data_IF_874346471637
#
_entry.id   IF_874346471637
#
_cell.length_a   1.000
_cell.length_b   1.000
_cell.length_c   1.000
_cell.angle_alpha   90.00
_cell.angle_beta   90.00
_cell.angle_gamma   90.00
#
_symmetry.space_group_name_H-M   'P 1'
#
loop_
_entity.id
_entity.type
_entity.pdbx_description
1 polymer ?
#
# COMPACT_ATOMS: atom_id res chain seq x y z
N UNK A 1 19.42 39.46 -73.25
CA UNK A 1 20.62 40.23 -73.13
C UNK A 1 20.59 41.26 -71.74
N UNK A 2 20.94 41.62 -70.87
CA UNK A 2 21.12 42.49 -69.50
C UNK A 2 20.71 41.58 -68.41
N UNK A 3 21.97 41.61 -67.42
CA UNK A 3 22.27 41.42 -66.03
C UNK A 3 22.96 42.45 -65.90
N UNK A 4 22.24 43.90 -64.53
CA UNK A 4 22.89 44.24 -64.05
C UNK A 4 22.33 44.28 -62.26
N UNK A 5 22.63 43.62 -61.39
CA UNK A 5 23.67 44.31 -60.31
C UNK A 5 23.09 45.22 -59.39
N UNK A 6 22.72 44.90 -58.21
CA UNK A 6 23.08 44.87 -56.82
C UNK A 6 23.11 46.42 -55.95
N UNK A 7 22.68 46.66 -54.87
CA UNK A 7 23.34 47.31 -53.88
C UNK A 7 21.97 47.64 -52.77
N UNK A 8 22.16 46.93 -51.61
CA UNK A 8 22.89 47.43 -50.55
C UNK A 8 22.33 48.25 -49.44
N UNK A 9 22.09 48.44 -48.09
CA UNK A 9 21.87 49.00 -46.86
C UNK A 9 20.66 49.15 -46.75
N UNK A 10 20.18 49.81 -45.88
CA UNK A 10 20.20 48.67 -44.57
C UNK A 10 18.60 49.66 -43.41
N UNK A 11 18.22 49.26 -42.47
CA UNK A 11 17.40 49.40 -41.24
C UNK A 11 16.23 50.31 -41.85
N UNK A 12 14.86 49.25 -40.39
CA UNK A 12 14.40 50.00 -39.59
C UNK A 12 13.45 48.95 -38.96
N UNK A 13 13.04 48.66 -37.99
CA UNK A 13 12.69 48.20 -37.35
C UNK A 13 10.72 48.81 -37.24
N UNK A 14 9.86 47.89 -36.87
CA UNK A 14 8.61 47.89 -36.32
C UNK A 14 7.47 47.10 -36.89
N UNK A 15 7.26 45.87 -36.42
CA UNK A 15 6.56 45.83 -35.26
C UNK A 15 4.97 46.00 -35.10
N UNK A 16 4.15 44.45 -35.48
CA UNK A 16 2.60 44.48 -35.35
C UNK A 16 2.86 42.74 -34.91
N UNK A 17 2.54 43.23 -33.50
CA UNK A 17 2.14 42.01 -33.07
C UNK A 17 1.17 41.40 -33.00
N UNK A 18 1.39 39.52 -33.37
CA UNK A 18 0.68 38.17 -33.58
C UNK A 18 0.49 37.85 -32.19
N UNK A 19 -0.75 37.53 -31.68
CA UNK A 19 -0.82 37.35 -30.18
C UNK A 19 -2.33 36.72 -30.14
N UNK A 20 -3.21 35.72 -30.26
CA UNK A 20 -4.17 34.74 -30.16
C UNK A 20 -4.19 33.99 -29.41
N UNK A 21 -3.90 34.47 -28.26
CA UNK A 21 -3.68 33.50 -26.82
C UNK A 21 -4.83 32.64 -26.00
N UNK A 22 -5.05 31.72 -27.66
CA UNK A 22 -6.01 30.48 -26.77
C UNK A 22 -5.08 29.86 -25.92
N UNK A 23 -5.19 30.31 -24.86
CA UNK A 23 -5.21 29.26 -23.31
C UNK A 23 -5.68 27.52 -23.47
N UNK A 24 -4.73 26.74 -24.00
CA UNK A 24 -4.77 25.59 -23.74
C UNK A 24 -5.08 25.64 -22.35
N UNK A 25 -5.48 25.06 -21.29
CA UNK A 25 -5.79 24.62 -20.42
C UNK A 25 -5.04 22.93 -20.89
N UNK A 26 -4.02 22.77 -20.44
CA UNK A 26 -3.49 21.44 -20.08
C UNK A 26 -3.94 21.11 -18.86
N UNK A 27 -4.96 19.58 -19.28
CA UNK A 27 -5.09 18.99 -18.26
C UNK A 27 -3.65 18.19 -18.26
N UNK A 28 -2.53 18.62 -17.23
CA UNK A 28 -1.53 17.76 -16.89
C UNK A 28 -2.34 17.20 -15.35
N UNK A 29 -1.91 15.55 -15.60
CA UNK A 29 -2.27 14.96 -14.46
C UNK A 29 -1.50 15.02 -13.61
N UNK A 30 -2.16 15.40 -12.53
CA UNK A 30 -1.74 15.50 -11.03
C UNK A 30 -0.58 14.25 -10.75
N UNK A 31 0.56 14.93 -11.39
CA UNK A 31 1.95 13.51 -11.07
C UNK A 31 2.02 14.46 -9.74
N UNK A 32 1.54 13.35 -8.86
CA UNK A 32 2.24 13.56 -7.23
C UNK A 32 4.08 12.95 -7.32
N UNK A 33 5.19 13.64 -7.49
CA UNK A 33 6.34 13.32 -7.60
C UNK A 33 6.78 12.54 -6.24
N UNK A 34 5.75 12.60 -5.20
CA UNK A 34 5.97 12.33 -3.87
C UNK A 34 5.96 10.38 -3.47
N UNK A 35 4.96 9.84 -4.78
CA UNK A 35 4.37 9.06 -5.07
C UNK A 35 5.23 8.68 -6.24
N UNK A 36 6.14 9.00 -6.54
CA UNK A 36 6.97 8.22 -7.53
C UNK A 36 8.42 7.57 -6.69
N UNK A 37 8.41 8.22 -5.81
CA UNK A 37 9.58 8.33 -5.07
C UNK A 37 9.70 6.34 -4.53
N UNK A 38 8.40 6.61 -4.17
CA UNK A 38 8.06 4.80 -3.41
C UNK A 38 8.01 3.99 -4.42
N UNK A 39 7.30 4.14 -5.55
CA UNK A 39 7.11 3.30 -6.41
C UNK A 39 8.85 2.81 -7.05
N UNK A 40 9.55 1.59 -6.94
CA UNK A 40 10.73 0.72 -7.20
C UNK A 40 10.43 -0.56 -8.23
N UNK A 41 10.05 -0.63 -9.07
CA UNK A 41 9.76 -1.81 -10.01
C UNK A 41 11.03 -2.86 -9.87
N UNK A 42 11.12 -3.80 -9.15
CA UNK A 42 11.92 -4.84 -10.21
C UNK A 42 12.84 -4.67 -10.46
N UNK A 43 14.29 -4.96 -9.24
CA UNK A 43 15.60 -5.93 -9.51
C UNK A 43 15.48 -7.19 -9.27
N UNK A 44 15.88 -7.77 -10.05
CA UNK A 44 15.81 -9.24 -10.20
C UNK A 44 16.00 -10.36 -8.37
N UNK A 45 15.48 -10.31 -7.97
CA UNK A 45 15.74 -10.90 -6.50
C UNK A 45 15.37 -10.00 -5.45
N UNK A 46 14.56 -8.86 -5.93
CA UNK A 46 13.79 -7.73 -5.26
C UNK A 46 12.43 -8.90 -5.08
N UNK A 47 11.85 -8.54 -3.60
CA UNK A 47 10.39 -8.69 -3.13
C UNK A 47 9.84 -7.25 -3.89
N UNK A 48 8.70 -7.66 -4.59
CA UNK A 48 7.71 -7.08 -4.93
C UNK A 48 6.22 -6.82 -4.59
N UNK A 49 5.28 -5.32 -3.85
CA UNK A 49 4.46 -5.48 -3.34
C UNK A 49 3.65 -4.83 -3.83
N UNK A 50 2.07 -5.22 -4.83
CA UNK A 50 1.49 -4.67 -5.37
C UNK A 50 0.66 -3.50 -4.67
N UNK A 51 0.85 -2.15 -5.36
CA UNK A 51 -0.56 -1.18 -4.41
C UNK A 51 -0.89 -0.47 -5.38
N UNK A 52 -2.27 0.13 -5.08
CA UNK A 52 -2.97 0.57 -5.85
C UNK A 52 -2.01 2.19 -5.82
N UNK A 53 -1.86 2.92 -6.72
CA UNK A 53 -0.88 4.11 -6.91
C UNK A 53 -2.05 5.24 -6.40
N UNK A 54 -3.21 5.05 -6.65
CA UNK A 54 -4.49 5.89 -6.48
C UNK A 54 -5.15 6.51 -4.87
N UNK A 55 -4.30 4.75 -4.05
CA UNK A 55 -4.79 4.91 -2.70
C UNK A 55 -3.96 5.07 -1.85
N UNK A 56 -3.51 6.57 -0.92
CA UNK A 56 -3.13 6.81 -0.29
C UNK A 56 -2.41 5.66 1.14
N UNK A 57 -3.51 5.08 1.38
CA UNK A 57 -3.81 4.33 2.46
C UNK A 57 -3.36 2.57 2.26
N UNK A 58 -3.60 2.65 0.84
CA UNK A 58 -2.34 1.03 0.33
C UNK A 58 -0.64 1.80 0.08
N UNK A 59 -0.75 2.82 -0.39
CA UNK A 59 0.58 3.16 -0.14
C UNK A 59 1.63 3.26 0.96
N UNK A 60 0.54 3.45 2.24
CA UNK A 60 1.38 3.85 3.41
C UNK A 60 1.29 2.27 3.88
N UNK A 61 0.69 1.58 4.01
CA UNK A 61 0.56 -0.06 4.04
C UNK A 61 1.20 -0.98 3.46
N UNK A 62 1.61 -0.70 2.09
CA UNK A 62 2.88 -1.03 1.38
C UNK A 62 4.21 -0.47 1.95
N UNK A 63 4.44 0.36 2.03
CA UNK A 63 5.35 1.45 2.89
C UNK A 63 5.86 0.85 3.94
N UNK A 64 4.87 0.46 4.98
CA UNK A 64 5.21 -0.32 6.15
C UNK A 64 6.43 -1.89 6.00
N UNK A 65 5.25 -2.27 5.24
CA UNK A 65 5.68 -3.95 5.13
C UNK A 65 7.17 -3.61 4.24
N UNK A 66 7.34 -2.46 2.96
CA UNK A 66 8.51 -2.30 2.22
C UNK A 66 9.19 -2.06 3.67
N UNK A 67 9.31 -1.14 4.43
CA UNK A 67 10.52 -0.75 5.92
C UNK A 67 10.69 -2.24 6.57
N UNK A 68 9.72 -2.89 6.55
CA UNK A 68 10.31 -4.04 7.73
C UNK A 68 11.28 -4.99 7.18
N UNK A 69 10.75 -5.19 6.24
CA UNK A 69 11.64 -6.04 5.35
C UNK A 69 12.99 -5.93 4.86
N UNK A 70 12.36 -4.43 4.42
CA UNK A 70 14.55 -3.63 3.82
C UNK A 70 15.01 -3.76 5.28
N UNK A 71 14.29 -3.60 6.58
CA UNK A 71 14.87 -2.92 8.04
C UNK A 71 16.13 -4.99 8.30
N UNK A 72 15.40 -5.74 7.71
CA UNK A 72 15.97 -7.62 8.02
C UNK A 72 16.79 -7.85 6.55
N UNK A 73 16.88 -6.80 5.85
CA UNK A 73 17.82 -7.15 4.89
C UNK A 73 17.21 -8.08 3.34
N UNK A 74 16.24 -7.80 3.77
CA UNK A 74 15.52 -8.11 2.12
C UNK A 74 14.70 -6.81 1.15
N UNK A 75 15.68 -6.71 -0.11
CA UNK A 75 14.74 -5.53 -0.89
C UNK A 75 13.98 -5.58 -1.16
N UNK A 76 12.82 -4.91 -1.04
CA UNK A 76 11.73 -4.86 -1.12
C UNK A 76 11.87 -3.98 -2.10
N UNK A 77 10.25 -3.62 -2.94
CA UNK A 77 9.87 -2.46 -3.62
C UNK A 77 8.75 -2.28 -4.17
N UNK A 78 8.09 -1.06 -3.85
CA UNK A 78 6.13 -0.31 -3.81
C UNK A 78 6.01 -1.26 -5.57
N UNK A 79 5.16 -1.94 -6.50
CA UNK A 79 5.00 -2.19 -7.82
C UNK A 79 3.22 -1.66 -7.98
N UNK A 80 3.27 -0.31 -8.48
CA UNK A 80 2.12 0.28 -8.74
C UNK A 80 1.05 -0.56 -9.75
N UNK A 81 -0.19 -0.82 -9.37
CA UNK A 81 -1.05 -1.46 -10.38
C UNK A 81 -2.18 -0.74 -9.91
N UNK A 82 -2.49 -0.03 -11.22
CA UNK A 82 -3.78 0.66 -11.79
C UNK A 82 -5.14 0.04 -11.87
N UNK A 83 -4.79 -1.27 -12.18
CA UNK A 83 -5.91 -2.25 -11.80
C UNK A 83 -6.49 -2.92 -10.80
N UNK A 84 -5.65 -2.99 -9.62
CA UNK A 84 -5.38 -3.02 -8.25
C UNK A 84 -7.02 -3.43 -8.02
N UNK A 85 -7.95 -2.11 -7.77
CA UNK A 85 -9.66 -2.10 -7.44
C UNK A 85 -10.54 -2.68 -7.95
N UNK A 86 -10.11 -3.14 -9.48
CA UNK A 86 -11.03 -4.01 -10.49
C UNK A 86 -10.54 -5.39 -10.51
N UNK A 87 -9.73 -6.10 -9.84
CA UNK A 87 -9.16 -7.53 -9.94
C UNK A 87 -8.99 -8.18 -8.51
N UNK A 88 -9.02 -9.47 -8.40
CA UNK A 88 -9.04 -10.36 -7.62
C UNK A 88 -7.39 -10.42 -6.80
N UNK A 89 -6.66 -10.22 -5.26
CA UNK A 89 -5.42 -10.26 -4.89
C UNK A 89 -4.62 -11.24 -5.50
N UNK A 90 -5.75 -12.46 -5.84
CA UNK A 90 -5.06 -14.00 -6.52
C UNK A 90 -4.81 -13.92 -7.65
N UNK A 91 -5.33 -13.22 -8.93
CA UNK A 91 -5.13 -13.03 -9.71
C UNK A 91 -4.27 -12.14 -10.09
N UNK A 92 -4.02 -10.37 -9.43
CA UNK A 92 -3.03 -9.77 -9.34
C UNK A 92 -1.18 -10.53 -8.76
N UNK A 93 -1.64 -11.26 -7.97
CA UNK A 93 -0.71 -12.61 -7.35
C UNK A 93 0.05 -13.55 -8.63
N UNK A 94 -0.87 -13.78 -9.76
CA UNK A 94 -0.71 -14.98 -10.38
C UNK A 94 -0.01 -14.24 -11.59
N UNK A 95 -0.63 -12.93 -11.80
CA UNK A 95 -0.44 -12.50 -13.76
C UNK A 95 0.88 -11.89 -13.36
N UNK A 96 0.45 -10.78 -12.29
CA UNK A 96 1.52 -9.32 -12.05
C UNK A 96 2.73 -10.08 -11.58
N UNK A 97 4.07 -9.55 -12.16
CA UNK A 97 5.54 -9.51 -11.59
C UNK A 97 5.99 -8.96 -10.21
N UNK A 98 4.81 -9.46 -9.02
CA UNK A 98 4.52 -8.91 -7.37
C UNK A 98 4.64 -10.40 -6.91
N UNK A 99 4.85 -10.49 -5.35
CA UNK A 99 4.78 -11.83 -4.39
C UNK A 99 3.89 -11.31 -3.47
N UNK A 100 3.71 -10.11 -3.18
CA UNK A 100 2.91 -9.65 -1.88
C UNK A 100 1.84 -8.78 -2.92
N UNK A 101 0.60 -8.86 -2.27
CA UNK A 101 -0.80 -7.66 -2.55
C UNK A 101 -1.75 -8.09 -1.24
N UNK A 102 -1.14 -6.52 -0.70
CA UNK A 102 -2.43 -6.26 0.83
C UNK A 102 -3.99 -6.60 0.28
N UNK A 103 -4.54 -7.00 0.93
CA UNK A 103 -6.07 -7.06 0.88
C UNK A 103 -6.64 -6.71 2.04
N UNK A 104 -7.90 -6.60 2.04
CA UNK A 104 -8.87 -6.56 3.29
C UNK A 104 -10.14 -8.30 3.38
N UNK A 105 -9.84 -9.00 4.53
CA UNK A 105 -10.60 -10.22 4.67
C UNK A 105 -11.38 -10.46 4.07
N UNK A 106 -12.66 -9.31 4.31
CA UNK A 106 -14.38 -9.84 3.82
C UNK A 106 -14.51 -9.48 2.41
N UNK A 107 -13.70 -8.57 1.72
CA UNK A 107 -13.64 -8.18 0.57
C UNK A 107 -12.67 -9.19 -0.51
N UNK A 108 -12.04 -10.47 0.32
CA UNK A 108 -11.11 -11.23 -0.59
C UNK A 108 -11.82 -12.66 -0.48
N UNK A 109 -12.65 -12.36 0.62
CA UNK A 109 -13.74 -13.53 0.86
C UNK A 109 -14.71 -13.80 0.11
N UNK A 110 -15.48 -12.25 -0.20
CA UNK A 110 -16.18 -12.14 -1.07
C UNK A 110 -16.00 -12.15 -2.55
N UNK A 111 -14.84 -11.93 -2.82
CA UNK A 111 -14.55 -12.02 -4.48
C UNK A 111 -13.93 -13.28 -4.25
N UNK A 112 -13.84 -14.64 -3.89
CA UNK A 112 -13.20 -15.63 -3.95
C UNK A 112 -14.66 -16.78 -3.62
N UNK A 113 -15.03 -16.48 -2.64
CA UNK A 113 -16.45 -17.13 -1.83
C UNK A 113 -17.63 -16.83 -1.86
N UNK A 114 -17.89 -15.48 -2.34
CA UNK A 114 -19.32 -15.25 -2.24
C UNK A 114 -20.17 -15.72 -1.81
N UNK A 115 -20.49 -17.22 -2.04
CA UNK A 115 -21.55 -17.93 -1.03
C UNK A 115 -20.78 -18.44 0.65
N UNK A 116 -20.08 -18.39 0.68
CA UNK A 116 -19.53 -18.42 2.43
C UNK A 116 -19.36 -16.81 3.20
N UNK A 117 -18.79 -15.79 2.01
CA UNK A 117 -19.27 -14.29 2.58
C UNK A 117 -20.39 -13.85 3.07
N UNK A 118 -21.49 -14.40 1.80
CA UNK A 118 -22.76 -14.32 2.60
C UNK A 118 -23.73 -15.40 3.78
N UNK A 119 -22.31 -16.03 4.73
CA UNK A 119 -22.84 -16.54 5.97
C UNK A 119 -22.57 -15.42 6.83
N UNK A 120 -21.84 -14.82 6.60
CA UNK A 120 -20.59 -13.68 7.39
C UNK A 120 -21.59 -12.21 7.88
N UNK A 121 -22.57 -12.31 6.40
CA UNK A 121 -23.17 -11.13 6.03
C UNK A 121 -24.09 -10.58 7.74
N UNK A 122 -24.17 -9.42 8.15
CA UNK A 122 -25.00 -9.26 9.23
C UNK A 122 -25.61 -8.33 8.10
N UNK A 123 -27.14 -7.89 9.18
CA UNK A 123 -28.14 -6.44 8.22
C UNK A 123 -27.27 -5.19 9.00
N UNK A 124 -27.70 -4.27 8.15
CA UNK A 124 -26.74 -2.81 8.46
C UNK A 124 -27.22 -2.63 9.46
N UNK A 125 -28.62 -2.62 10.35
CA UNK A 125 -28.68 -2.52 11.83
C UNK A 125 -27.53 -2.89 12.65
N UNK A 126 -27.21 -3.75 12.49
CA UNK A 126 -26.34 -4.37 13.37
C UNK A 126 -24.87 -4.55 13.02
N UNK A 127 -24.34 -4.08 11.79
CA UNK A 127 -23.37 -3.31 11.59
C UNK A 127 -23.11 -2.07 11.46
N UNK A 128 -24.00 -1.36 11.81
CA UNK A 128 -23.87 0.14 12.31
C UNK A 128 -23.79 0.11 13.60
N UNK A 129 -24.35 -0.54 14.47
CA UNK A 129 -23.98 -0.48 16.11
C UNK A 129 -22.76 -0.21 16.75
N UNK A 130 -22.36 0.66 16.81
CA UNK A 130 -21.16 1.14 17.87
C UNK A 130 -22.19 2.15 19.01
N UNK A 131 -22.16 1.18 19.95
CA UNK A 131 -22.95 2.05 21.65
C UNK A 131 -24.05 1.35 22.18
N UNK A 132 -24.28 0.07 22.33
CA UNK A 132 -24.88 0.00 23.74
C UNK A 132 -23.63 -0.81 24.27
N UNK A 133 -23.20 0.21 25.27
CA UNK A 133 -22.19 -0.34 26.63
C UNK A 133 -22.58 -1.77 27.12
N UNK A 134 -23.64 -2.63 26.83
CA UNK A 134 -23.41 -3.76 27.36
C UNK A 134 -24.01 -5.04 27.10
N UNK A 135 -23.86 -5.06 25.60
CA UNK A 135 -24.32 -6.97 25.04
C UNK A 135 -23.09 -7.09 23.78
N UNK A 136 -22.53 -6.67 23.32
CA UNK A 136 -21.83 -6.93 22.37
C UNK A 136 -20.17 -7.47 22.72
N UNK A 137 -19.54 -8.31 23.44
CA UNK A 137 -18.79 -8.09 24.17
C UNK A 137 -17.26 -7.93 22.73
N UNK A 138 -16.73 -7.37 23.18
CA UNK A 138 -14.97 -7.62 22.19
C UNK A 138 -14.64 -8.62 22.02
N UNK A 139 -14.70 -9.76 22.51
CA UNK A 139 -14.23 -11.20 22.41
C UNK A 139 -15.49 -11.58 20.86
N UNK A 140 -16.36 -11.32 20.72
CA UNK A 140 -17.28 -11.74 19.93
C UNK A 140 -16.98 -11.07 18.69
N UNK A 141 -16.51 -9.96 18.31
CA UNK A 141 -16.05 -9.09 16.92
C UNK A 141 -14.57 -10.03 16.77
N UNK A 142 -13.74 -9.91 17.53
CA UNK A 142 -12.64 -10.97 17.23
C UNK A 142 -12.73 -12.25 16.96
N UNK A 143 -13.76 -12.61 17.55
CA UNK A 143 -13.77 -14.36 16.75
C UNK A 143 -14.57 -14.07 15.90
N UNK A 144 -15.26 -13.24 15.58
CA UNK A 144 -16.18 -12.94 14.01
C UNK A 144 -14.70 -12.25 13.08
N UNK A 145 -13.87 -11.90 13.47
CA UNK A 145 -12.71 -11.33 12.32
C UNK A 145 -11.75 -12.76 11.94
N UNK A 146 -11.81 -13.71 12.81
CA UNK A 146 -10.49 -14.76 13.40
C UNK A 146 -11.57 -15.75 12.17
N UNK A 147 -12.91 -15.97 12.49
CA UNK A 147 -13.79 -16.65 11.77
C UNK A 147 -13.69 -16.68 10.30
N UNK A 148 -14.24 -15.16 9.90
CA UNK A 148 -13.91 -14.63 8.77
C UNK A 148 -12.61 -14.70 7.70
N UNK A 149 -11.39 -14.37 8.58
CA UNK A 149 -10.28 -14.80 8.22
C UNK A 149 -9.77 -16.24 8.32
N UNK A 150 -10.02 -16.93 9.06
CA UNK A 150 -9.91 -18.22 8.84
C UNK A 150 -10.91 -18.90 7.11
N UNK A 151 -12.00 -18.45 7.21
CA UNK A 151 -12.98 -18.78 5.78
C UNK A 151 -12.43 -18.12 4.48
N UNK A 152 -12.22 -17.02 4.51
CA UNK A 152 -11.05 -16.51 3.47
C UNK A 152 -9.79 -17.71 3.33
N UNK A 153 -8.72 -17.84 4.22
CA UNK A 153 -7.82 -18.66 3.85
C UNK A 153 -7.81 -19.76 3.30
N UNK A 154 -9.04 -20.52 3.67
CA UNK A 154 -9.67 -21.73 3.46
C UNK A 154 -10.10 -21.76 2.16
N UNK A 155 -10.01 -20.83 0.99
CA UNK A 155 -10.29 -20.49 -0.52
C UNK A 155 -9.04 -20.73 -1.13
N UNK A 156 -7.70 -20.16 -0.48
CA UNK A 156 -6.50 -19.94 -1.12
C UNK A 156 -6.05 -21.48 -1.82
N UNK A 157 -5.17 -20.99 -3.18
CA UNK A 157 -4.78 -22.55 -4.04
C UNK A 157 -3.24 -22.36 -2.50
N UNK A 158 -3.12 -24.15 -3.07
CA UNK A 158 -1.92 -24.23 -2.57
C UNK A 158 -0.35 -23.04 -2.46
N UNK A 159 -0.44 -22.55 -3.36
CA UNK A 159 0.65 -21.57 -3.58
C UNK A 159 0.59 -20.10 -2.77
N UNK A 160 -0.15 -19.73 -2.26
CA UNK A 160 -0.30 -18.35 -2.18
C UNK A 160 -0.65 -18.83 -0.37
N UNK A 161 -0.19 -17.74 0.32
CA UNK A 161 -0.79 -17.69 2.10
C UNK A 161 -0.98 -17.13 2.72
N UNK A 162 -1.10 -16.62 4.05
CA UNK A 162 -0.92 -15.11 4.42
C UNK A 162 -0.50 -15.34 6.08
N UNK A 163 -0.44 -14.37 6.35
CA UNK A 163 0.05 -13.98 8.08
C UNK A 163 -1.05 -13.92 8.93
N UNK A 164 -1.09 -13.44 10.21
CA UNK A 164 -2.21 -13.08 10.77
C UNK A 164 -2.75 -11.97 10.58
N UNK A 165 -4.06 -11.58 10.06
CA UNK A 165 -4.31 -9.79 10.29
C UNK A 165 -4.46 -9.27 11.07
N UNK A 166 -4.67 -7.77 10.56
CA UNK A 166 -4.43 -6.43 11.71
C UNK A 166 -5.52 -6.21 12.03
N UNK A 167 -5.64 -5.80 13.84
CA UNK A 167 -7.09 -5.33 13.89
C UNK A 167 -7.84 -4.37 13.20
N UNK A 168 -6.69 -3.37 12.44
CA UNK A 168 -6.93 -2.16 11.53
C UNK A 168 -8.51 -2.55 10.85
N UNK A 169 -9.61 -2.26 10.42
CA UNK A 169 -10.49 -2.32 9.58
C UNK A 169 -9.93 -0.96 8.19
N UNK A 170 -10.08 -1.69 7.01
CA UNK A 170 -9.62 -1.00 5.94
C UNK A 170 -10.87 -1.42 5.09
N UNK A 171 -10.64 -0.71 3.35
CA UNK A 171 -11.64 -1.15 2.36
C UNK A 171 -12.95 -0.69 2.46
N UNK A 172 -13.49 -0.15 3.76
CA UNK A 172 -14.66 0.18 4.33
C UNK A 172 -16.07 0.84 3.30
N UNK A 173 -15.47 1.12 1.87
CA UNK A 173 -15.95 1.22 1.12
C UNK A 173 -16.85 -0.09 0.14
N UNK A 174 -15.94 -1.10 -0.19
CA UNK A 174 -16.48 -2.31 0.12
C UNK A 174 -17.92 -2.90 -0.03
N UNK A 175 -18.38 -3.50 -1.39
CA UNK A 175 -19.47 -4.42 -0.59
C UNK A 175 -19.81 -5.17 -0.06
N UNK A 176 -18.44 -5.99 1.01
CA UNK A 176 -18.55 -6.31 1.76
C UNK A 176 -18.68 -6.08 3.11
N UNK A 177 -17.78 -4.54 3.52
CA UNK A 177 -17.74 -3.97 4.44
C UNK A 177 -19.22 -3.84 4.73
N UNK A 178 -19.78 -3.03 3.54
CA UNK A 178 -21.91 -2.76 3.68
C UNK A 178 -22.61 -4.09 4.00
N UNK A 179 -21.80 -4.78 3.90
CA UNK A 179 -22.91 -6.15 4.13
C UNK A 179 -22.26 -6.73 5.91
N UNK A 180 -21.69 -5.85 6.17
CA UNK A 180 -21.01 -6.10 7.67
C UNK A 180 -19.49 -6.98 8.07
N UNK A 181 -19.24 -6.93 7.11
CA UNK A 181 -17.60 -8.21 7.05
C UNK A 181 -17.30 -7.35 7.83
N UNK A 182 -16.05 -8.08 8.40
CA UNK A 182 -14.84 -7.41 8.71
C UNK A 182 -13.66 -7.64 8.07
N UNK A 183 -13.41 -6.12 7.50
CA UNK A 183 -12.31 -5.93 6.48
C UNK A 183 -10.69 -5.87 7.04
N UNK A 184 -10.55 -6.33 7.81
CA UNK A 184 -9.04 -6.56 8.38
C UNK A 184 -8.10 -7.00 7.52
N UNK A 185 -7.08 -5.90 7.33
CA UNK A 185 -5.54 -6.09 6.46
C UNK A 185 -4.94 -6.56 6.59
N UNK A 186 -4.79 -7.55 5.29
CA UNK A 186 -3.89 -8.75 5.43
C UNK A 186 -3.26 -9.02 4.08
N UNK A 187 -1.72 -9.38 4.58
CA UNK A 187 -1.08 -9.58 3.21
C UNK A 187 -0.77 -11.10 2.65
N UNK A 188 -1.20 -10.72 1.59
CA UNK A 188 -1.59 -11.85 0.76
C UNK A 188 -0.06 -12.79 -0.36
N UNK A 189 0.29 -13.49 -0.10
CA UNK A 189 1.79 -13.54 0.19
C UNK A 189 1.92 -14.98 -1.10
N UNK A 190 2.47 -15.12 -2.29
CA UNK A 190 3.28 -16.18 -2.65
C UNK A 190 4.25 -17.12 -2.32
N UNK A 191 3.79 -18.51 -1.99
CA UNK A 191 4.31 -19.38 -1.08
C UNK A 191 5.78 -19.15 -1.20
N UNK A 192 6.86 -19.12 -0.55
CA UNK A 192 7.75 -19.82 -0.60
C UNK A 192 8.79 -18.16 -0.97
N UNK A 193 8.48 -17.15 -0.86
CA UNK A 193 8.77 -16.27 -1.37
C UNK A 193 9.56 -15.10 -0.33
N UNK A 194 8.84 -15.78 1.62
CA UNK A 194 9.47 -15.02 2.43
C UNK A 194 10.05 -16.28 3.14
N UNK A 195 10.96 -16.39 4.16
CA UNK A 195 11.43 -16.88 4.77
C UNK A 195 10.71 -16.99 6.24
N UNK A 196 11.07 -17.63 6.77
CA UNK A 196 10.56 -17.99 8.55
C UNK A 196 10.70 -16.96 9.15
N UNK A 197 11.61 -16.15 9.19
CA UNK A 197 12.01 -15.21 9.99
C UNK A 197 11.25 -13.96 9.15
N UNK A 198 11.24 -13.55 7.71
CA UNK A 198 10.21 -12.74 7.33
C UNK A 198 9.06 -12.48 7.86
N UNK A 199 8.51 -13.79 7.73
CA UNK A 199 6.92 -14.27 7.96
C UNK A 199 6.96 -13.55 9.25
N UNK A 200 7.36 -14.32 10.21
CA UNK A 200 7.78 -14.05 11.69
C UNK A 200 7.51 -11.98 12.29
N UNK A 201 8.37 -11.54 11.48
CA UNK A 201 8.33 -9.66 11.63
C UNK A 201 7.11 -9.39 10.77
N UNK A 202 6.71 -10.04 9.47
CA UNK A 202 5.45 -9.39 9.24
C UNK A 202 4.23 -9.77 9.78
N UNK A 203 4.01 -10.79 10.23
CA UNK A 203 3.28 -11.10 11.14
C UNK A 203 3.10 -10.32 12.21
N UNK A 204 4.18 -10.15 13.01
CA UNK A 204 4.50 -8.96 14.48
C UNK A 204 3.61 -7.60 13.65
N UNK A 205 4.28 -7.14 12.94
CA UNK A 205 4.11 -5.58 12.51
C UNK A 205 2.63 -5.52 12.16
N UNK A 206 1.72 -6.47 11.48
CA UNK A 206 0.32 -6.70 10.94
C UNK A 206 -0.28 -6.30 12.35
N UNK A 207 0.11 -7.33 13.45
CA UNK A 207 -0.84 -7.22 14.50
C UNK A 207 -0.97 -6.26 15.06
N UNK A 208 0.11 -5.31 15.21
CA UNK A 208 -0.03 -3.63 15.87
C UNK A 208 -0.25 -3.08 14.87
N UNK A 209 -0.87 -2.83 13.79
CA UNK A 209 -1.41 -1.90 12.97
C UNK A 209 -2.64 -1.26 12.94
N UNK A 210 -3.09 -1.09 13.88
CA UNK A 210 -4.47 -0.35 14.16
C UNK A 210 -5.30 0.65 13.46
N UNK A 211 -6.53 1.02 13.44
CA UNK A 211 -7.23 1.59 12.01
C UNK A 211 -6.72 3.22 12.15
N UNK A 212 -6.86 3.64 13.37
CA UNK A 212 -6.32 4.70 13.78
C UNK A 212 -5.09 5.41 13.35
N UNK A 213 -3.94 4.59 13.54
CA UNK A 213 -2.88 5.14 12.90
C UNK A 213 -2.56 4.48 11.63
N UNK A 214 -3.68 4.04 10.69
CA UNK A 214 -3.61 3.83 9.12
C UNK A 214 -4.47 4.83 8.96
N UNK A 215 -5.18 5.91 9.41
CA UNK A 215 -6.04 6.70 8.90
C UNK A 215 -5.15 8.28 9.25
N UNK A 216 -4.78 8.51 10.64
CA UNK A 216 -3.53 9.57 10.91
C UNK A 216 -2.47 9.60 9.98
N UNK A 217 -2.07 8.50 9.47
CA UNK A 217 -0.63 8.49 8.22
C UNK A 217 -0.90 8.39 7.26
N UNK A 218 -2.21 8.23 7.00
CA UNK A 218 -3.06 8.31 5.24
C UNK A 218 -3.43 9.98 4.95
N UNK A 219 -4.17 10.60 6.20
CA UNK A 219 -4.61 12.17 6.14
C UNK A 219 -3.03 13.14 6.08
N UNK A 220 -1.73 12.25 6.56
CA UNK A 220 -0.75 12.89 6.32
C UNK A 220 -0.08 13.28 4.98
N UNK A 221 -0.07 11.95 4.29
CA UNK A 221 -0.37 11.42 2.99
C UNK A 221 -0.86 12.60 2.27
N UNK A 222 -2.16 12.42 2.65
CA UNK A 222 -3.02 13.52 1.51
C UNK A 222 -2.98 14.77 2.03
N UNK A 223 -2.65 15.06 3.08
CA UNK A 223 -2.13 16.70 3.01
C UNK A 223 -0.59 17.23 2.32
N UNK A 224 0.22 16.26 1.81
CA UNK A 224 1.09 16.52 1.03
C UNK A 224 2.70 16.05 1.68
N UNK A 225 2.40 15.25 2.55
CA UNK A 225 3.61 14.39 2.98
C UNK A 225 3.96 13.33 2.36
N UNK A 226 5.52 13.27 2.47
CA UNK A 226 5.73 11.38 1.56
C UNK A 226 5.09 10.83 2.26
N UNK A 227 5.17 9.54 1.59
CA UNK A 227 4.62 8.63 2.38
C UNK A 227 5.64 7.79 3.63
N UNK A 228 6.79 8.11 3.30
CA UNK A 228 8.23 7.27 3.73
C UNK A 228 8.39 8.00 5.45
N UNK A 229 7.88 9.62 4.76
CA UNK A 229 7.93 10.58 6.03
C UNK A 229 6.76 10.42 7.17
N UNK A 230 5.47 9.81 6.45
CA UNK A 230 4.43 9.64 7.20
C UNK A 230 4.51 8.57 8.35
N UNK A 231 5.11 7.42 7.63
CA UNK A 231 5.77 5.93 8.43
C UNK A 231 6.37 5.83 9.07
N UNK A 232 7.45 7.04 9.12
CA UNK A 232 9.07 7.55 10.01
C UNK A 232 8.55 7.10 11.61
N UNK A 233 7.18 7.26 12.31
CA UNK A 233 6.78 8.08 13.71
C UNK A 233 6.90 6.59 14.14
N UNK A 234 5.44 6.07 13.39
CA UNK A 234 5.16 4.90 13.65
C UNK A 234 6.39 3.71 13.63
N UNK A 235 6.72 3.58 12.48
CA UNK A 235 7.97 2.25 12.69
C UNK A 235 8.80 2.71 13.45
N UNK A 236 9.33 3.48 14.07
CA UNK A 236 10.23 4.10 15.17
C UNK A 236 9.79 3.17 16.45
N UNK A 237 8.38 3.75 16.47
CA UNK A 237 7.73 3.24 18.10
C UNK A 237 6.77 2.09 18.04
N UNK A 238 6.78 1.27 17.08
CA UNK A 238 6.13 -0.06 16.75
C UNK A 238 6.99 -1.53 16.62
N UNK A 239 8.01 -0.95 15.62
CA UNK A 239 9.24 -2.02 15.35
C UNK A 239 10.76 -1.61 15.32
N UNK A 240 11.05 -0.55 15.86
CA UNK A 240 12.16 0.29 16.44
C UNK A 240 13.24 0.36 15.00
N UNK A 241 12.52 0.27 14.29
CA UNK A 241 12.71 1.10 13.10
C UNK A 241 13.16 2.30 12.66
N UNK A 242 14.46 2.70 12.61
CA UNK A 242 15.01 4.21 12.10
C UNK A 242 15.27 4.33 10.53
N UNK A 243 14.01 4.66 9.76
CA UNK A 243 14.26 4.66 8.65
C UNK A 243 15.13 6.16 7.94
N UNK A 244 15.27 6.85 8.84
CA UNK A 244 15.72 8.59 8.60
C UNK A 244 17.48 8.20 8.44
N UNK A 245 17.95 6.80 9.62
CA UNK A 245 19.41 6.59 10.06
C UNK A 245 19.03 4.61 9.55
N UNK A 246 19.20 4.30 8.40
CA UNK A 246 19.42 3.46 8.97
C UNK A 246 20.17 2.61 8.76
N UNK A 247 20.23 1.51 9.96
CA UNK A 247 21.51 1.11 11.00
C UNK A 247 22.43 0.16 10.09
N UNK A 248 23.69 0.46 9.25
CA UNK A 248 24.50 -0.25 8.31
C UNK A 248 24.74 -1.56 9.25
N UNK A 249 24.72 -2.74 8.30
CA UNK A 249 25.25 -4.30 8.78
C UNK A 249 26.44 -4.25 10.11
N UNK A 250 27.49 -3.31 9.56
CA UNK A 250 28.49 -3.38 10.62
C UNK A 250 28.10 -2.42 12.27
N UNK A 251 27.17 -2.13 12.35
CA UNK A 251 26.66 -1.83 13.88
C UNK A 251 26.09 -3.02 15.15
N UNK A 252 25.64 -3.87 14.08
CA UNK A 252 25.40 -4.90 15.25
C UNK A 252 26.87 -6.23 15.45
N UNK A 253 27.55 -6.23 14.64
CA UNK A 253 28.72 -6.79 15.12
C UNK A 253 29.37 -5.81 16.09
N UNK A 254 29.38 -4.67 15.66
CA UNK A 254 30.00 -4.40 17.42
C UNK A 254 29.48 -4.07 18.46
N UNK A 255 28.23 -4.07 18.58
CA UNK A 255 27.14 -4.17 20.22
C UNK A 255 28.20 -5.83 20.72
N UNK A 256 27.77 -7.06 19.32
CA UNK A 256 27.98 -8.73 19.85
C UNK A 256 29.28 -8.47 20.52
N UNK A 257 30.44 -7.89 20.14
CA UNK A 257 32.39 -7.52 20.21
C UNK A 257 32.14 -7.04 22.14
N UNK A 258 31.15 -6.13 22.29
CA UNK A 258 31.25 -5.32 23.73
C UNK A 258 31.14 -5.84 24.78
N UNK A 259 29.64 -7.14 24.46
CA UNK A 259 29.29 -7.67 25.67
C UNK A 259 30.10 -8.84 25.90
N UNK A 260 31.45 -9.34 25.55
CA UNK A 260 31.80 -10.25 25.49
C UNK A 260 33.54 -10.23 26.21
N UNK A 261 33.72 -8.90 26.51
CA UNK A 261 34.72 -8.44 27.05
C UNK A 261 35.14 -7.81 28.87
#
# INVERSE_FOLDING_TARGET
MGKVNQRWRRVATAAIVTASALSLASCTPFERPEIATVLNVGAEGTLAIAVDPASPEQLVIGEIYNQVLAAYGRPVGLAANSSFASRSPLDILKEDNVDIVVGCTGQVLTQLDPQTAASFAQPSDEAAGAADENTTSSASEAERQDEVYAAMVATFPANVRSVDPSPAQACQDSEAAKQGLPENIVPIIKDGRLTRTESTRLNFITRVMSTKDIEEMTERVEAGETVRSAVAEWLMEYASININAPKTKDEDEKDGTQRAA
#
